data_IF_181419995196
#
_entry.id   IF_181419995196
#
_cell.length_a   1.000
_cell.length_b   1.000
_cell.length_c   1.000
_cell.angle_alpha   90.00
_cell.angle_beta   90.00
_cell.angle_gamma   90.00
#
_symmetry.space_group_name_H-M   'P 1'
#
loop_
_entity.id
_entity.type
_entity.pdbx_description
1 polymer ?
#
# COMPACT_ATOMS: atom_id res chain seq x y z
N UNK A 1 32.55 6.14 -23.96
CA UNK A 1 33.30 7.91 -24.25
C UNK A 1 32.28 8.58 -24.35
N UNK A 2 31.35 9.59 -23.89
CA UNK A 2 30.65 10.31 -24.87
C UNK A 2 31.41 11.61 -25.25
N UNK A 3 30.99 11.62 -26.54
CA UNK A 3 31.79 12.70 -27.25
C UNK A 3 30.91 14.11 -26.77
N UNK A 4 31.98 15.27 -26.08
CA UNK A 4 31.69 16.39 -25.84
C UNK A 4 31.03 17.33 -27.12
N UNK A 5 29.78 17.34 -26.58
CA UNK A 5 29.36 19.00 -28.26
C UNK A 5 29.99 20.00 -28.21
N UNK A 6 30.97 20.19 -29.28
CA UNK A 6 31.71 21.36 -29.53
C UNK A 6 30.78 22.43 -30.12
N UNK A 7 30.52 23.54 -29.75
CA UNK A 7 29.63 24.78 -30.49
C UNK A 7 30.61 25.35 -31.22
N UNK A 8 31.68 24.89 -32.07
CA UNK A 8 32.51 25.63 -32.46
C UNK A 8 32.75 25.50 -34.06
N UNK A 9 32.37 25.39 -35.05
CA UNK A 9 32.26 25.66 -36.08
C UNK A 9 31.00 25.30 -37.14
N UNK A 10 29.83 26.40 -36.95
CA UNK A 10 29.24 26.71 -38.12
C UNK A 10 29.73 28.08 -38.56
N UNK A 11 31.20 27.84 -39.38
CA UNK A 11 31.02 29.46 -40.33
C UNK A 11 29.95 29.13 -41.48
N UNK A 12 29.26 30.08 -41.17
CA UNK A 12 28.30 30.82 -42.31
C UNK A 12 29.21 31.62 -42.75
N UNK A 13 28.93 31.82 -44.04
CA UNK A 13 29.59 32.88 -44.96
C UNK A 13 29.46 34.49 -44.64
N UNK A 14 29.75 35.74 -44.80
CA UNK A 14 30.35 36.90 -43.89
C UNK A 14 28.54 37.37 -44.49
N UNK A 15 27.57 36.94 -44.20
CA UNK A 15 26.03 37.61 -44.67
C UNK A 15 26.12 39.08 -43.84
N UNK A 16 25.73 40.02 -44.39
CA UNK A 16 25.57 41.51 -44.25
C UNK A 16 24.74 40.86 -42.42
N UNK A 17 25.44 41.94 -41.95
CA UNK A 17 24.55 42.35 -40.39
C UNK A 17 23.05 42.56 -40.16
N UNK A 18 22.23 43.04 -40.81
CA UNK A 18 20.87 43.23 -40.99
C UNK A 18 20.17 41.40 -41.05
N UNK A 19 21.15 40.47 -42.34
CA UNK A 19 20.92 39.65 -42.41
C UNK A 19 21.35 38.45 -40.91
N UNK A 20 21.83 38.69 -40.64
CA UNK A 20 22.64 38.17 -39.32
C UNK A 20 21.13 38.02 -37.66
N UNK A 21 20.97 39.50 -38.09
CA UNK A 21 19.76 40.27 -36.75
C UNK A 21 18.87 39.42 -37.14
N UNK A 22 18.16 39.20 -38.54
CA UNK A 22 16.89 38.75 -38.59
C UNK A 22 17.31 37.41 -38.39
N UNK A 23 18.28 36.22 -38.70
CA UNK A 23 18.12 34.95 -38.39
C UNK A 23 18.34 34.87 -36.99
N UNK A 24 18.43 35.77 -36.01
CA UNK A 24 19.40 35.59 -34.77
C UNK A 24 17.40 35.82 -33.85
N UNK A 25 16.56 36.81 -34.57
CA UNK A 25 15.07 37.21 -34.23
C UNK A 25 14.29 35.92 -34.73
N UNK A 26 14.53 35.33 -35.82
CA UNK A 26 13.77 34.26 -36.18
C UNK A 26 14.16 32.64 -35.10
N UNK A 27 15.23 32.61 -34.88
CA UNK A 27 15.37 31.73 -33.84
C UNK A 27 15.71 31.93 -32.40
N UNK A 28 15.35 32.76 -32.03
CA UNK A 28 14.89 33.73 -30.83
C UNK A 28 13.39 33.40 -30.53
N UNK A 29 12.62 33.39 -31.44
CA UNK A 29 11.25 33.66 -31.56
C UNK A 29 10.88 31.82 -32.14
N UNK A 30 11.71 31.42 -32.90
CA UNK A 30 10.88 29.68 -32.51
C UNK A 30 11.51 29.37 -31.41
N UNK A 31 12.96 29.35 -30.71
CA UNK A 31 13.31 28.68 -29.27
C UNK A 31 12.10 28.94 -28.16
N UNK A 32 11.81 30.61 -28.31
CA UNK A 32 11.04 31.00 -27.45
C UNK A 32 9.11 30.45 -27.62
N UNK A 33 8.90 30.20 -28.52
CA UNK A 33 8.17 29.59 -29.25
C UNK A 33 7.79 27.74 -28.71
N UNK A 34 8.57 27.32 -29.23
CA UNK A 34 9.13 25.95 -28.76
C UNK A 34 9.09 25.42 -27.32
N UNK A 35 9.95 26.59 -26.38
CA UNK A 35 9.83 26.97 -24.91
C UNK A 35 8.30 26.71 -24.05
N UNK A 36 7.72 28.17 -24.73
CA UNK A 36 6.39 28.67 -24.31
C UNK A 36 5.57 27.25 -24.71
N UNK A 37 5.74 26.61 -26.03
CA UNK A 37 4.24 25.32 -26.08
C UNK A 37 5.08 24.28 -25.56
N UNK A 38 6.07 23.94 -25.08
CA UNK A 38 6.67 22.82 -24.26
C UNK A 38 6.05 22.85 -22.96
N UNK A 39 5.68 24.14 -22.70
CA UNK A 39 5.15 24.57 -20.45
C UNK A 39 4.00 24.63 -20.75
N UNK A 40 3.28 25.02 -22.13
CA UNK A 40 2.06 25.16 -22.17
C UNK A 40 1.01 23.90 -22.31
N UNK A 41 2.06 22.33 -22.87
CA UNK A 41 1.81 21.24 -23.03
C UNK A 41 1.83 20.58 -21.80
N UNK A 42 2.89 20.92 -20.86
CA UNK A 42 3.40 20.46 -19.44
C UNK A 42 2.27 20.93 -18.61
N UNK A 43 2.02 22.11 -18.24
CA UNK A 43 0.54 22.60 -17.36
C UNK A 43 -0.61 22.09 -18.12
N UNK A 44 -0.88 21.73 -19.43
CA UNK A 44 -2.15 20.95 -19.94
C UNK A 44 -2.20 19.34 -19.45
N UNK A 45 -1.08 18.76 -19.04
CA UNK A 45 -0.99 17.55 -19.00
C UNK A 45 -0.93 17.05 -17.24
N UNK A 46 -0.82 18.61 -16.43
CA UNK A 46 -0.91 18.21 -15.16
C UNK A 46 -2.01 18.60 -14.90
N UNK A 47 -2.78 19.66 -15.11
CA UNK A 47 -4.26 19.66 -15.39
C UNK A 47 -4.67 18.49 -15.51
N UNK A 48 -4.92 18.01 -16.66
CA UNK A 48 -5.28 16.75 -16.93
C UNK A 48 -5.46 15.33 -16.16
N UNK A 49 -3.96 15.50 -15.39
CA UNK A 49 -3.48 14.74 -14.38
C UNK A 49 -4.14 14.94 -12.86
N UNK A 50 -4.33 16.06 -12.30
CA UNK A 50 -5.09 16.48 -11.01
C UNK A 50 -6.91 16.43 -11.51
N UNK A 51 -7.13 16.78 -12.89
CA UNK A 51 -8.73 16.14 -12.86
C UNK A 51 -8.96 14.63 -12.98
N UNK A 52 -8.00 14.01 -13.24
CA UNK A 52 -8.05 12.47 -13.19
C UNK A 52 -8.02 11.90 -12.05
N UNK A 53 -6.91 12.47 -11.24
CA UNK A 53 -6.92 11.80 -9.91
C UNK A 53 -7.70 12.44 -9.00
N UNK A 54 -8.54 13.53 -8.80
CA UNK A 54 -9.88 14.18 -8.02
C UNK A 54 -10.63 13.08 -8.58
N UNK A 55 -11.06 12.85 -10.00
CA UNK A 55 -12.25 12.06 -10.08
C UNK A 55 -11.87 10.51 -9.60
N UNK A 56 -10.67 10.08 -9.29
CA UNK A 56 -10.65 8.84 -8.78
C UNK A 56 -10.38 8.96 -7.59
N UNK A 57 -10.51 9.37 -6.57
CA UNK A 57 -10.65 10.20 -5.29
C UNK A 57 -12.33 10.19 -5.09
N UNK A 58 -13.10 11.38 -5.95
CA UNK A 58 -14.66 11.27 -6.05
C UNK A 58 -15.41 9.62 -5.97
N UNK A 59 -14.85 8.94 -7.32
CA UNK A 59 -15.28 7.96 -7.21
C UNK A 59 -15.25 6.60 -6.20
N UNK A 60 -13.65 7.04 -5.42
CA UNK A 60 -13.46 6.24 -4.34
C UNK A 60 -13.90 6.57 -2.93
N UNK A 61 -14.23 8.03 -2.50
CA UNK A 61 -15.11 8.01 -1.48
C UNK A 61 -16.60 7.98 -1.96
N UNK A 62 -17.14 7.90 -2.91
CA UNK A 62 -18.52 7.89 -3.12
C UNK A 62 -19.05 6.56 -2.91
N UNK A 63 -18.00 5.05 -2.95
CA UNK A 63 -18.16 3.93 -2.63
C UNK A 63 -18.11 3.47 -1.43
N UNK A 64 -18.07 4.76 -0.31
CA UNK A 64 -17.33 4.66 1.08
C UNK A 64 -16.28 4.74 1.82
N UNK A 65 -15.10 4.54 0.57
CA UNK A 65 -14.04 4.44 0.60
C UNK A 65 -12.97 6.10 1.50
N UNK A 66 -12.17 5.96 2.44
CA UNK A 66 -11.59 6.94 2.95
C UNK A 66 -10.24 7.24 2.54
N UNK A 67 -9.79 8.37 2.41
CA UNK A 67 -8.25 8.57 1.49
C UNK A 67 -7.37 8.90 3.30
N UNK A 68 -6.75 8.62 3.22
CA UNK A 68 -5.86 8.96 4.33
C UNK A 68 -4.73 9.92 3.71
N UNK A 69 -4.39 10.74 4.03
CA UNK A 69 -3.52 11.94 3.80
C UNK A 69 -1.75 12.25 4.48
N UNK A 70 -0.79 12.63 3.97
CA UNK A 70 0.50 12.39 4.22
C UNK A 70 0.26 13.76 5.03
N UNK A 71 -0.28 14.61 5.99
CA UNK A 71 -0.40 15.49 6.97
C UNK A 71 -0.65 16.56 5.96
N UNK A 72 0.38 17.93 5.85
CA UNK A 72 0.08 18.81 5.14
C UNK A 72 0.85 18.65 3.82
N UNK A 73 1.37 17.53 3.64
CA UNK A 73 2.51 17.44 2.57
C UNK A 73 1.33 17.83 1.18
N UNK A 74 2.13 18.56 -0.21
CA UNK A 74 1.44 18.24 -1.35
C UNK A 74 1.86 17.95 -2.84
N UNK A 75 1.53 16.55 -3.25
CA UNK A 75 1.88 16.30 -4.54
C UNK A 75 2.90 17.05 -5.47
N UNK A 76 3.26 16.56 -6.44
CA UNK A 76 3.92 16.97 -7.71
C UNK A 76 3.04 17.98 -7.90
N UNK A 77 1.43 17.82 -8.47
CA UNK A 77 0.47 18.51 -9.31
C UNK A 77 -0.60 19.23 -7.61
N UNK A 78 0.21 19.75 -6.59
CA UNK A 78 -0.29 20.41 -5.35
C UNK A 78 -1.64 20.13 -5.01
N UNK A 79 -1.82 18.39 -5.15
CA UNK A 79 -3.10 18.16 -4.39
C UNK A 79 -2.39 17.69 -3.19
N UNK A 80 -3.21 17.68 -1.41
CA UNK A 80 -2.88 16.66 -1.20
C UNK A 80 -2.04 15.36 -1.09
N UNK A 81 -1.30 15.17 -0.54
CA UNK A 81 -0.12 13.72 -0.42
C UNK A 81 -1.13 12.94 0.33
N UNK A 82 -1.35 11.72 -0.55
CA UNK A 82 -1.79 10.38 -0.18
C UNK A 82 -0.96 8.98 0.50
N UNK A 83 -0.95 8.71 2.16
CA UNK A 83 -0.39 7.90 2.54
C UNK A 83 -0.82 6.38 2.35
N UNK A 84 -2.50 6.47 2.24
CA UNK A 84 -2.80 5.57 2.01
C UNK A 84 -5.01 5.47 1.94
N UNK A 85 -4.98 4.51 1.78
CA UNK A 85 -6.89 4.50 1.77
C UNK A 85 -7.20 3.50 2.50
N UNK A 86 -8.53 3.60 3.46
CA UNK A 86 -9.37 2.79 4.06
C UNK A 86 -10.63 2.65 3.00
N UNK A 87 -11.23 1.04 3.81
CA UNK A 87 -12.40 0.18 2.95
C UNK A 87 -13.24 0.28 3.70
N UNK A 88 -12.88 0.64 5.07
CA UNK A 88 -13.68 0.11 6.27
C UNK A 88 -15.17 0.58 6.23
N UNK A 89 -15.92 1.13 5.64
CA UNK A 89 -17.21 1.38 5.39
C UNK A 89 -17.80 0.57 4.37
N UNK A 90 -17.14 0.00 3.93
CA UNK A 90 -17.52 -0.65 2.19
C UNK A 90 -18.12 -1.94 2.67
N UNK A 91 -18.90 -2.41 2.19
CA UNK A 91 -19.54 -3.72 2.75
C UNK A 91 -19.99 -4.44 1.82
N UNK A 92 -19.74 -4.37 1.00
CA UNK A 92 -19.88 -5.50 -0.55
C UNK A 92 -18.28 -5.60 -1.20
N UNK A 93 -17.70 -6.84 -1.30
CA UNK A 93 -16.49 -7.50 -2.03
C UNK A 93 -16.67 -7.05 -3.38
N UNK A 94 -17.69 -6.76 -4.42
CA UNK A 94 -17.65 -6.01 -5.54
C UNK A 94 -17.13 -4.25 -5.37
N UNK A 95 -18.11 -4.26 -4.53
CA UNK A 95 -17.65 -2.80 -4.23
C UNK A 95 -16.25 -2.14 -3.43
N UNK A 96 -16.00 -2.85 -3.37
CA UNK A 96 -14.19 -3.08 -2.65
C UNK A 96 -13.23 -2.82 -3.82
N UNK A 97 -13.48 -4.04 -4.47
CA UNK A 97 -12.84 -4.31 -6.12
C UNK A 97 -13.10 -3.00 -6.45
N UNK A 98 -14.16 -2.45 -6.88
CA UNK A 98 -14.47 -0.98 -7.71
C UNK A 98 -13.73 0.06 -6.88
N UNK A 99 -13.69 -0.18 -5.63
CA UNK A 99 -13.09 1.25 -4.85
C UNK A 99 -11.35 1.11 -5.05
N UNK A 100 -10.94 -0.40 -5.19
CA UNK A 100 -9.37 -0.59 -5.22
C UNK A 100 -8.91 -0.10 -6.87
N UNK A 101 -9.87 0.01 -7.92
CA UNK A 101 -9.37 0.04 -9.14
C UNK A 101 -9.53 1.00 -9.27
N UNK A 102 -10.60 2.62 -8.51
CA UNK A 102 -10.39 3.68 -8.45
C UNK A 102 -8.73 4.22 -7.75
N UNK A 103 -8.58 3.34 -6.44
CA UNK A 103 -7.90 4.09 -5.28
C UNK A 103 -6.06 3.34 -6.21
N UNK A 104 -6.08 2.21 -6.51
CA UNK A 104 -5.08 1.83 -7.81
C UNK A 104 -4.75 2.88 -8.21
N UNK A 105 -5.80 3.60 -9.00
CA UNK A 105 -4.56 4.83 -10.03
C UNK A 105 -3.75 6.01 -9.30
N UNK A 106 -4.13 6.19 -7.52
CA UNK A 106 -3.55 7.53 -7.17
C UNK A 106 -2.80 6.27 -6.65
N UNK A 107 -1.42 8.15 -7.02
CA UNK A 107 0.04 8.25 -6.35
C UNK A 107 0.23 7.80 -4.89
N UNK A 108 1.22 6.96 -4.77
CA UNK A 108 2.10 7.25 -3.40
C UNK A 108 1.45 6.19 -2.32
N UNK A 109 0.26 6.03 -2.16
CA UNK A 109 -0.69 4.73 -1.67
C UNK A 109 0.39 3.25 -0.97
N UNK A 110 0.84 3.89 0.22
CA UNK A 110 1.65 2.56 0.84
C UNK A 110 1.26 2.19 1.59
N UNK A 111 -0.33 2.89 2.63
CA UNK A 111 -1.03 2.16 3.35
C UNK A 111 -2.55 1.83 2.70
N UNK A 112 -2.75 0.44 3.00
CA UNK A 112 -4.41 -0.01 2.66
C UNK A 112 -4.77 -0.61 4.42
N UNK A 113 -6.21 -0.07 4.76
CA UNK A 113 -6.92 -0.35 5.83
C UNK A 113 -8.60 -0.82 5.36
N UNK A 114 -8.39 -2.66 5.16
CA UNK A 114 -9.70 -3.12 5.14
C UNK A 114 -11.04 -3.48 6.27
N UNK A 115 -10.12 -3.46 7.31
CA UNK A 115 -10.54 -3.85 8.92
C UNK A 115 -12.08 -2.87 8.82
N UNK A 116 -13.11 -3.45 8.79
CA UNK A 116 -14.18 -2.76 9.21
C UNK A 116 -14.41 -1.94 10.76
N UNK A 117 -15.23 -0.57 11.17
CA UNK A 117 -14.95 -0.49 12.20
C UNK A 117 -16.03 -0.72 12.68
N UNK A 118 -16.25 -0.82 13.83
CA UNK A 118 -16.90 -1.43 15.09
C UNK A 118 -18.05 -3.06 14.94
N UNK A 119 -17.39 -3.61 14.22
CA UNK A 119 -17.40 -4.86 14.33
C UNK A 119 -16.39 -5.92 14.89
N UNK A 120 -16.69 -6.42 16.14
CA UNK A 120 -16.16 -7.68 16.28
C UNK A 120 -16.97 -8.30 16.42
N UNK A 121 -16.41 -9.13 15.37
CA UNK A 121 -16.79 -10.75 14.72
C UNK A 121 -15.98 -10.81 13.43
N UNK A 122 -14.92 -12.39 13.67
CA UNK A 122 -14.53 -13.02 12.91
C UNK A 122 -14.99 -13.14 11.71
N UNK A 123 -14.20 -12.77 10.03
CA UNK A 123 -14.84 -12.71 9.32
C UNK A 123 -15.77 -11.64 9.34
N UNK A 124 -16.14 -10.54 9.64
CA UNK A 124 -16.93 -9.74 9.50
C UNK A 124 -16.64 -8.98 7.91
N UNK A 125 -15.21 -8.00 7.89
CA UNK A 125 -15.08 -8.07 7.14
C UNK A 125 -15.41 -8.68 5.37
N UNK A 126 -15.57 -7.88 4.35
CA UNK A 126 -16.03 -8.57 2.94
C UNK A 126 -14.71 -8.48 2.07
N UNK A 127 -13.83 -8.11 2.85
CA UNK A 127 -11.90 -8.68 2.33
C UNK A 127 -12.22 -10.12 2.53
N UNK A 128 -11.36 -10.94 1.11
CA UNK A 128 -11.31 -12.36 1.68
C UNK A 128 -9.89 -12.14 0.69
N UNK A 129 -9.51 -13.58 0.54
CA UNK A 129 -8.17 -13.86 -0.64
C UNK A 129 -8.46 -13.78 -1.81
N UNK A 130 -9.60 -13.22 -2.49
CA UNK A 130 -9.64 -12.79 -3.75
C UNK A 130 -9.74 -11.31 -3.60
N UNK A 131 -10.32 -10.73 -3.65
CA UNK A 131 -10.35 -9.26 -3.08
C UNK A 131 -8.53 -8.79 -2.68
N UNK A 132 -7.67 -9.41 -1.99
CA UNK A 132 -6.28 -9.48 -1.69
C UNK A 132 -5.71 -9.82 -3.14
N UNK A 133 -5.84 -10.82 -3.73
CA UNK A 133 -5.30 -11.30 -5.09
C UNK A 133 -5.73 -9.87 -5.67
N UNK A 134 -6.76 -9.54 -6.18
CA UNK A 134 -7.32 -7.58 -6.93
C UNK A 134 -6.10 -7.01 -6.26
N UNK A 135 -6.47 -6.63 -5.27
CA UNK A 135 -5.44 -5.52 -4.65
C UNK A 135 -3.83 -5.65 -5.01
N UNK A 136 -3.47 -6.64 -4.55
CA UNK A 136 -1.84 -6.69 -5.13
C UNK A 136 -1.54 -6.66 -6.28
N UNK A 137 -2.58 -6.67 -7.90
CA UNK A 137 -2.50 -6.30 -9.08
C UNK A 137 -2.32 -4.71 -9.17
N UNK A 138 -3.11 -4.10 -8.32
CA UNK A 138 -3.41 -2.59 -8.43
C UNK A 138 -2.57 -1.94 -7.63
N UNK A 139 -2.39 -2.20 -6.70
CA UNK A 139 -1.04 -1.43 -5.14
C UNK A 139 0.45 -1.90 -4.88
N UNK A 140 1.41 -1.83 -5.70
CA UNK A 140 2.68 -2.45 -5.79
C UNK A 140 3.47 -1.97 -4.56
N UNK A 141 3.43 -1.33 -4.13
CA UNK A 141 4.14 -0.67 -2.61
C UNK A 141 3.85 -0.23 -1.61
N UNK A 142 2.70 -1.23 -1.18
CA UNK A 142 2.23 -1.68 0.40
C UNK A 142 2.90 -2.03 1.22
N UNK A 143 3.63 -0.68 1.79
CA UNK A 143 4.29 -1.27 3.56
C UNK A 143 3.50 -1.52 4.87
N UNK A 144 2.29 -1.20 4.56
CA UNK A 144 1.34 -1.42 6.06
C UNK A 144 0.22 -1.92 4.92
N UNK A 145 -0.39 -2.87 6.21
CA UNK A 145 -1.85 -3.96 4.93
C UNK A 145 -2.89 -4.35 6.77
N UNK A 146 -3.67 -3.32 7.16
CA UNK A 146 -4.80 -3.66 7.93
C UNK A 146 -5.77 -4.76 7.71
N UNK A 147 -5.85 -6.15 7.99
CA UNK A 147 -6.74 -7.03 7.02
C UNK A 147 -7.73 -7.54 8.71
N UNK A 148 -7.76 -6.61 9.73
CA UNK A 148 -8.41 -6.85 11.01
C UNK A 148 -9.75 -6.90 11.00
N UNK A 149 -10.29 -8.50 11.33
CA UNK A 149 -11.78 -8.77 11.33
C UNK A 149 -12.48 -9.26 10.02
N UNK A 150 -11.57 -9.57 8.74
CA UNK A 150 -11.37 -9.72 7.62
C UNK A 150 -11.59 -11.42 7.36
N UNK A 151 -11.89 -11.85 6.49
CA UNK A 151 -12.23 -13.55 5.72
C UNK A 151 -10.86 -13.88 5.48
N UNK A 152 -9.69 -13.91 5.83
CA UNK A 152 -8.28 -14.35 5.71
C UNK A 152 -8.54 -15.72 6.10
N UNK A 153 -8.06 -16.73 5.05
CA UNK A 153 -7.75 -18.29 5.95
C UNK A 153 -6.73 -18.94 5.27
N UNK A 154 -5.75 -17.68 4.83
CA UNK A 154 -4.63 -18.47 4.33
C UNK A 154 -4.06 -17.13 3.70
N UNK A 155 -2.84 -16.92 4.77
CA UNK A 155 -1.90 -15.78 5.02
C UNK A 155 -1.11 -15.68 3.32
N UNK A 156 -0.95 -17.11 2.81
CA UNK A 156 -0.02 -16.97 1.69
C UNK A 156 -0.51 -16.02 0.23
N UNK A 157 -1.69 -15.49 0.48
CA UNK A 157 -2.01 -14.60 -0.70
C UNK A 157 -1.53 -12.90 -0.09
N UNK A 158 -0.87 -12.86 1.06
CA UNK A 158 -0.09 -11.92 1.27
C UNK A 158 0.90 -11.72 0.65
N UNK A 159 1.83 -13.00 0.21
CA UNK A 159 2.97 -13.15 -0.13
C UNK A 159 3.60 -12.34 -1.62
N UNK A 160 2.23 -12.41 -2.27
CA UNK A 160 3.71 -11.35 -3.72
C UNK A 160 3.16 -9.70 -2.82
N UNK A 161 2.86 -9.40 -2.23
CA UNK A 161 3.54 -7.69 -1.15
C UNK A 161 4.47 -7.97 -0.61
N UNK A 162 5.91 -7.76 -1.51
CA UNK A 162 7.32 -7.74 -1.43
C UNK A 162 7.21 -6.57 -0.50
N UNK A 163 7.06 -5.62 -0.31
CA UNK A 163 7.47 -4.36 0.32
C UNK A 163 6.51 -4.12 1.78
N UNK A 164 5.66 -5.04 1.81
CA UNK A 164 4.93 -5.27 3.39
C UNK A 164 5.67 -5.17 4.31
N UNK A 165 5.71 -4.46 5.27
CA UNK A 165 6.41 -4.03 6.60
C UNK A 165 5.36 -4.59 7.74
N UNK A 166 4.31 -4.17 7.45
CA UNK A 166 3.77 -3.97 8.70
C UNK A 166 2.38 -4.64 8.61
N UNK A 167 1.84 -5.77 8.89
CA UNK A 167 0.69 -6.45 9.03
C UNK A 167 -0.03 -6.54 9.81
N UNK A 168 -1.54 -6.22 10.04
CA UNK A 168 -1.88 -6.90 10.98
C UNK A 168 -3.68 -7.84 10.37
N UNK A 169 -3.95 -9.16 10.97
CA UNK A 169 -4.41 -9.84 10.98
C UNK A 169 -5.30 -10.38 11.89
N UNK A 170 -5.40 -9.68 12.77
CA UNK A 170 -6.35 -9.94 14.15
C UNK A 170 -7.46 -10.22 13.91
N UNK A 171 -8.30 -11.34 14.51
CA UNK A 171 -9.68 -11.54 13.91
C UNK A 171 -10.11 -12.08 12.71
N UNK A 172 -9.04 -13.28 12.31
CA UNK A 172 -9.30 -13.69 10.71
C UNK A 172 -9.74 -14.97 11.36
N UNK A 173 -10.41 -15.92 10.03
CA UNK A 173 -10.33 -17.07 10.42
C UNK A 173 -9.87 -18.15 9.76
N UNK A 174 -8.45 -17.98 10.41
CA UNK A 174 -6.88 -18.50 9.37
C UNK A 174 -6.86 -20.00 9.88
N UNK A 175 -7.04 -21.01 8.70
CA UNK A 175 -6.96 -22.11 8.63
C UNK A 175 -5.35 -22.36 9.60
N UNK A 176 -5.32 -24.25 9.74
CA UNK A 176 -3.70 -24.56 10.57
C UNK A 176 -3.61 -23.96 9.40
N UNK A 177 -3.11 -24.68 7.90
CA UNK A 177 -2.93 -24.73 6.62
C UNK A 177 -2.42 -22.45 6.85
N UNK A 178 -3.38 -21.87 6.69
CA UNK A 178 -3.56 -20.51 6.56
C UNK A 178 -2.10 -19.55 7.74
N UNK A 179 -2.12 -20.58 9.07
CA UNK A 179 -1.04 -20.10 9.98
C UNK A 179 0.11 -20.68 9.72
N UNK A 180 0.57 -21.64 9.26
CA UNK A 180 1.64 -22.33 8.67
C UNK A 180 2.66 -21.26 7.94
N UNK A 181 1.50 -21.05 6.21
CA UNK A 181 2.09 -19.92 5.28
C UNK A 181 2.38 -18.69 5.64
N UNK A 182 2.46 -18.08 7.65
CA UNK A 182 3.08 -17.00 7.52
C UNK A 182 4.55 -17.10 7.54
N UNK A 183 4.76 -18.25 7.54
CA UNK A 183 6.22 -18.13 7.40
C UNK A 183 7.24 -18.06 6.01
N UNK A 184 6.47 -17.75 4.91
CA UNK A 184 6.30 -17.17 3.27
C UNK A 184 6.40 -15.80 3.23
N UNK A 185 5.90 -14.92 4.11
CA UNK A 185 5.87 -13.62 4.28
C UNK A 185 7.31 -12.73 5.27
N UNK A 186 8.30 -13.16 3.94
CA UNK A 186 9.68 -12.28 4.11
C UNK A 186 9.84 -11.04 4.01
N UNK A 187 8.47 -10.17 3.63
CA UNK A 187 8.64 -8.98 4.08
C UNK A 187 8.28 -8.13 4.92
N UNK A 188 7.40 -8.93 6.30
CA UNK A 188 7.01 -8.88 7.22
C UNK A 188 7.87 -8.45 8.69
N UNK A 189 8.15 -7.30 9.05
CA UNK A 189 8.69 -7.19 10.01
C UNK A 189 7.99 -6.80 11.28
N UNK A 190 6.71 -6.51 11.13
CA UNK A 190 5.62 -6.23 12.40
C UNK A 190 4.30 -6.94 12.61
N UNK A 191 4.08 -8.26 12.95
CA UNK A 191 2.63 -8.27 12.64
C UNK A 191 1.63 -8.29 13.64
N UNK A 192 0.25 -8.35 13.66
CA UNK A 192 -0.65 -8.32 14.94
C UNK A 192 -1.63 -9.65 14.26
N UNK A 193 -1.51 -10.52 15.39
CA UNK A 193 -2.38 -11.79 15.16
C UNK A 193 -3.02 -11.96 16.31
N UNK A 194 -3.96 -12.49 16.33
CA UNK A 194 -4.88 -13.83 17.41
C UNK A 194 -6.08 -12.85 17.15
N UNK A 195 -6.41 -13.34 18.63
CA UNK A 195 -8.32 -13.39 18.73
C UNK A 195 -8.70 -12.49 19.92
N UNK A 196 -9.44 -11.43 20.05
CA UNK A 196 -9.51 -10.34 20.88
C UNK A 196 -11.05 -11.01 21.52
N UNK A 197 -12.17 -11.85 21.04
CA UNK A 197 -13.10 -11.87 21.48
C UNK A 197 -13.37 -13.41 21.75
N UNK A 198 -13.35 -13.37 23.50
CA UNK A 198 -13.56 -14.54 23.74
C UNK A 198 -14.81 -15.21 23.89
N UNK A 199 -16.04 -14.50 23.27
CA UNK A 199 -17.44 -14.36 23.58
C UNK A 199 -17.74 -14.94 22.45
N UNK A 200 -17.45 -14.53 21.46
CA UNK A 200 -18.11 -15.25 20.56
C UNK A 200 -17.97 -16.77 19.71
N UNK A 201 -16.46 -17.09 20.05
CA UNK A 201 -16.46 -18.73 19.53
C UNK A 201 -15.45 -18.82 20.91
N UNK A 202 -16.10 -19.96 21.43
CA UNK A 202 -15.25 -20.69 22.72
C UNK A 202 -14.45 -21.72 22.42
N UNK A 203 -14.43 -21.94 21.38
CA UNK A 203 -13.30 -22.96 20.36
C UNK A 203 -13.12 -22.60 19.36
N UNK A 204 -12.14 -21.17 19.57
CA UNK A 204 -11.61 -20.19 18.43
C UNK A 204 -10.34 -21.23 18.25
N UNK A 205 -9.67 -21.53 17.31
CA UNK A 205 -8.27 -22.36 16.83
C UNK A 205 -7.82 -21.72 17.64
N UNK A 206 -7.39 -20.12 18.05
CA UNK A 206 -6.31 -20.14 18.08
C UNK A 206 -6.15 -20.25 19.81
N UNK A 207 -6.88 -20.77 20.58
CA UNK A 207 -7.01 -21.64 21.43
C UNK A 207 -6.57 -23.02 22.03
N UNK A 208 -5.70 -23.76 20.81
CA UNK A 208 -5.52 -25.16 20.26
C UNK A 208 -4.27 -24.81 20.24
N UNK A 209 -3.58 -26.05 21.47
CA UNK A 209 -2.07 -26.01 21.46
C UNK A 209 -1.45 -26.38 20.28
N UNK A 210 -2.49 -26.96 19.21
CA UNK A 210 -1.44 -27.27 18.37
C UNK A 210 -1.31 -26.00 17.60
N UNK A 211 -2.53 -25.47 17.31
CA UNK A 211 -2.09 -24.40 16.47
C UNK A 211 -1.35 -23.39 17.32
N UNK A 212 -1.14 -23.14 18.69
CA UNK A 212 -0.07 -22.56 19.28
C UNK A 212 1.11 -22.74 18.97
N UNK A 213 1.76 -24.38 19.07
CA UNK A 213 2.70 -24.61 18.19
C UNK A 213 2.82 -24.21 16.51
N UNK A 214 2.14 -24.49 15.96
CA UNK A 214 2.14 -24.30 14.66
C UNK A 214 2.62 -22.91 14.37
N UNK A 215 1.97 -21.10 14.91
CA UNK A 215 1.61 -19.96 15.09
C UNK A 215 3.58 -20.05 16.16
N UNK A 216 3.93 -20.43 16.53
CA UNK A 216 5.57 -19.98 17.42
C UNK A 216 6.13 -20.56 16.11
N UNK A 217 5.99 -21.89 15.62
CA UNK A 217 7.31 -22.19 14.65
C UNK A 217 6.74 -21.32 12.83
N UNK A 218 5.81 -21.37 13.03
CA UNK A 218 5.79 -20.37 11.51
C UNK A 218 6.25 -18.81 11.39
N UNK A 219 6.23 -18.20 13.20
CA UNK A 219 6.82 -17.09 13.04
C UNK A 219 8.69 -17.12 13.49
N UNK A 220 8.95 -18.27 14.09
CA UNK A 220 10.47 -18.62 13.99
C UNK A 220 10.77 -18.79 12.46
N UNK A 221 10.32 -18.96 12.06
CA UNK A 221 10.65 -19.11 10.38
C UNK A 221 10.56 -17.67 9.77
N UNK A 222 9.72 -16.67 10.01
CA UNK A 222 9.64 -15.60 9.79
C UNK A 222 11.20 -14.97 9.12
N UNK A 223 12.09 -14.59 8.28
CA UNK A 223 13.64 -14.45 8.60
C UNK A 223 13.57 -13.03 9.29
N UNK A 224 12.41 -11.57 8.65
CA UNK A 224 12.91 -10.72 9.14
C UNK A 224 11.77 -10.16 9.97
N UNK A 225 10.84 -11.12 10.96
CA UNK A 225 9.85 -10.71 11.36
C UNK A 225 10.87 -10.46 12.75
N UNK A 226 10.60 -9.47 13.49
CA UNK A 226 11.29 -8.34 14.61
C UNK A 226 10.60 -8.59 15.86
N UNK A 227 9.09 -8.14 15.28
CA UNK A 227 7.76 -7.69 16.77
C UNK A 227 6.71 -8.40 16.14
N UNK A 228 5.87 -8.88 17.26
CA UNK A 228 4.91 -9.74 16.97
C UNK A 228 4.05 -8.99 18.31
N UNK A 229 2.78 -8.45 17.79
CA UNK A 229 1.59 -8.19 18.57
C UNK A 229 0.04 -9.48 18.64
N UNK A 230 0.23 -9.92 20.06
CA UNK A 230 -0.60 -11.00 20.48
C UNK A 230 -1.94 -10.43 21.10
N UNK A 231 -2.85 -10.87 20.68
CA UNK A 231 -4.22 -10.26 20.98
C UNK A 231 -4.27 -11.16 22.46
N UNK A 232 -5.00 -10.45 23.51
CA UNK A 232 -5.03 -11.07 25.12
C UNK A 232 -5.56 -12.38 24.64
N UNK A 233 -5.91 -13.57 24.00
CA UNK A 233 -6.21 -14.42 23.97
C UNK A 233 -5.00 -15.81 23.74
N UNK A 234 -4.25 -15.31 23.19
CA UNK A 234 -2.91 -16.36 22.86
C UNK A 234 -1.82 -16.04 24.13
N UNK A 235 -2.29 -16.83 24.97
CA UNK A 235 -1.64 -17.50 26.28
C UNK A 235 -0.54 -18.28 25.80
N UNK A 236 1.00 -17.72 25.70
CA UNK A 236 2.18 -18.43 24.90
C UNK A 236 2.73 -19.15 26.49
N UNK A 237 2.60 -20.38 26.25
CA UNK A 237 3.60 -20.88 27.68
C UNK A 237 4.76 -20.64 27.52
N UNK A 238 5.55 -20.34 29.20
CA UNK A 238 6.95 -19.90 28.88
C UNK A 238 8.15 -20.66 27.62
N UNK A 239 7.99 -21.85 27.57
CA UNK A 239 8.72 -22.85 26.71
C UNK A 239 8.75 -22.37 25.28
N UNK A 240 7.16 -21.85 24.93
CA UNK A 240 6.53 -21.19 23.60
C UNK A 240 7.39 -19.73 23.38
N UNK A 241 7.29 -19.30 24.67
CA UNK A 241 7.87 -17.90 24.70
C UNK A 241 9.13 -17.84 24.25
N UNK A 242 9.95 -19.08 24.92
CA UNK A 242 11.31 -19.13 24.77
C UNK A 242 11.97 -19.74 23.39
N UNK A 243 10.99 -20.12 22.63
CA UNK A 243 11.12 -20.34 21.30
C UNK A 243 11.53 -19.59 20.52
N UNK A 244 10.31 -18.68 20.69
CA UNK A 244 10.61 -17.11 20.23
C UNK A 244 11.82 -16.09 20.23
N UNK A 245 12.42 -16.68 20.99
CA UNK A 245 14.04 -15.56 21.19
C UNK A 245 14.09 -14.42 21.40
N UNK A 246 14.28 -13.47 20.19
CA UNK A 246 14.98 -12.11 20.32
C UNK A 246 13.66 -11.48 20.51
N UNK A 247 12.54 -11.75 19.71
CA UNK A 247 11.38 -11.68 18.84
C UNK A 247 10.50 -10.49 20.03
N UNK A 248 9.89 -9.27 20.04
CA UNK A 248 9.82 -8.40 20.47
C UNK A 248 8.26 -8.70 20.42
N UNK A 249 7.44 -9.37 21.75
CA UNK A 249 6.22 -9.85 22.34
C UNK A 249 5.49 -8.72 23.01
N UNK A 250 4.68 -8.16 21.99
CA UNK A 250 3.56 -7.51 22.53
C UNK A 250 2.37 -7.58 22.96
N UNK A 251 1.77 -7.40 24.21
CA UNK A 251 0.59 -7.93 24.49
C UNK A 251 -0.38 -6.56 23.88
N UNK A 252 -1.40 -7.05 22.82
CA UNK A 252 -2.53 -6.16 22.30
C UNK A 252 -3.49 -6.16 22.90
N UNK A 253 -4.27 -5.39 22.42
CA UNK A 253 -5.47 -4.89 23.20
C UNK A 253 -6.29 -3.88 21.97
N UNK A 254 -7.92 -4.55 21.92
CA UNK A 254 -8.92 -4.11 21.21
C UNK A 254 -9.41 -2.33 21.85
N UNK A 255 -8.78 -1.44 21.32
CA UNK A 255 -9.54 -0.25 21.70
C UNK A 255 -11.21 -0.24 21.05
#
# INVERSE_FOLDING_TARGET
MVQAYNPTRFSIPTWPAWAQMVVACFAGALAGGYISAKVAVSRSDESIRQQMEMRAIDRFVSLGGEVLRDGDKLSPVGMPALRGLGFYTIRSASDVRQAILYGGTLPGITQLHFAPFGVNRVGAGVTDGDVLRFANRNFKNVEYLDLSNCRIQDASVIQPMVDLKRLRLGNNPLTKNGVESLNLLDSVVELWIGWPDRTISPDSMYRSAELRKTLVKALTEMDKLQKVHLYDDIQLTQSEKAQLGELELVKAYMN
#
